data_IF_890596895753
#
_entry.id   IF_890596895753
#
_cell.length_a   1.000
_cell.length_b   1.000
_cell.length_c   1.000
_cell.angle_alpha   90.00
_cell.angle_beta   90.00
_cell.angle_gamma   90.00
#
_symmetry.space_group_name_H-M   'P 1'
#
loop_
_entity.id
_entity.type
_entity.pdbx_description
1 polymer ?
#
# COMPACT_ATOMS: atom_id res chain seq x y z
N UNK A 1 -4.45 -4.21 -5.40
CA UNK A 1 -4.84 -4.35 -3.46
C UNK A 1 -6.06 -3.47 -3.69
N UNK A 2 -7.42 -4.05 -3.13
CA UNK A 2 -8.56 -3.81 -2.99
C UNK A 2 -9.08 -2.38 -2.41
N UNK A 3 -9.97 -1.99 -2.44
CA UNK A 3 -10.51 -0.33 -1.68
C UNK A 3 -10.37 -0.62 0.26
N UNK A 4 -10.81 -1.82 0.49
CA UNK A 4 -10.75 -2.00 1.82
C UNK A 4 -9.52 -2.04 2.74
N UNK A 5 -8.43 -2.90 2.06
CA UNK A 5 -7.03 -2.91 2.16
C UNK A 5 -6.66 -1.21 1.99
N UNK A 6 -6.49 -0.71 0.99
CA UNK A 6 -6.59 0.50 0.64
C UNK A 6 -6.88 1.71 1.87
N UNK A 7 -8.03 1.77 2.33
CA UNK A 7 -8.38 2.27 3.99
C UNK A 7 -7.94 1.79 5.12
N UNK A 8 -7.03 0.71 5.24
CA UNK A 8 -6.78 0.87 6.30
C UNK A 8 -5.11 1.07 6.50
N UNK A 9 -4.60 0.77 4.73
CA UNK A 9 -3.26 1.62 5.00
C UNK A 9 -3.24 2.98 4.49
N UNK A 10 -4.31 3.74 3.99
CA UNK A 10 -4.11 5.43 3.74
C UNK A 10 -3.65 5.73 4.64
N UNK A 11 -3.06 6.10 6.06
CA UNK A 11 -2.33 6.97 6.80
C UNK A 11 -1.31 6.34 6.93
N UNK A 12 -0.82 5.27 6.64
CA UNK A 12 0.41 4.81 6.90
C UNK A 12 1.17 5.44 5.12
N UNK A 13 0.06 4.94 3.87
CA UNK A 13 0.89 5.62 2.89
C UNK A 13 0.83 7.16 3.06
N UNK A 14 0.31 7.92 3.39
CA UNK A 14 0.08 9.60 3.65
C UNK A 14 1.42 9.76 4.15
N UNK A 15 1.51 8.88 5.46
CA UNK A 15 3.56 9.48 6.64
C UNK A 15 4.38 8.75 5.19
N UNK A 16 4.30 7.78 4.58
CA UNK A 16 5.59 7.64 3.76
C UNK A 16 5.47 8.68 2.54
N UNK A 17 4.20 9.03 2.32
CA UNK A 17 4.22 10.39 0.99
C UNK A 17 4.05 9.64 -0.32
N UNK A 18 3.36 8.24 0.21
CA UNK A 18 3.10 7.38 -1.32
C UNK A 18 1.94 7.56 -2.07
N UNK A 19 1.74 8.35 -3.51
CA UNK A 19 0.36 8.12 -3.75
C UNK A 19 -0.19 6.83 -4.12
N UNK A 20 -1.72 6.86 -4.31
CA UNK A 20 -2.92 6.20 -4.74
C UNK A 20 -3.24 6.21 -5.79
N UNK A 21 -3.05 5.35 -6.90
CA UNK A 21 -4.08 5.43 -8.29
C UNK A 21 -5.54 4.75 -8.15
N UNK A 22 -6.31 4.83 -8.53
CA UNK A 22 -7.38 4.23 -8.02
C UNK A 22 -8.18 3.59 -10.00
N UNK A 23 -7.99 2.59 -10.08
CA UNK A 23 -8.30 1.52 -11.37
C UNK A 23 -9.25 0.81 -11.10
N UNK A 24 -10.58 1.27 -11.19
CA UNK A 24 -12.09 0.94 -10.82
C UNK A 24 -11.82 0.09 -9.09
N UNK A 25 -11.94 -1.51 -8.94
CA UNK A 25 -11.94 -1.61 -7.82
C UNK A 25 -10.61 -1.92 -7.12
N UNK A 26 -9.34 -1.58 -7.81
CA UNK A 26 -8.04 -1.87 -7.59
C UNK A 26 -7.51 -0.63 -7.44
N UNK A 27 -6.56 -1.01 -6.13
CA UNK A 27 -5.79 0.41 -6.03
C UNK A 27 -3.97 -0.12 -6.21
N UNK A 28 -3.70 0.85 -7.26
CA UNK A 28 -2.36 0.98 -7.27
C UNK A 28 -1.24 1.94 -6.55
N UNK A 29 -0.32 1.30 -6.10
CA UNK A 29 0.82 2.24 -5.38
C UNK A 29 2.12 2.35 -6.31
N UNK A 30 2.60 3.06 -6.68
CA UNK A 30 3.43 3.61 -7.43
C UNK A 30 5.06 4.61 -6.81
N UNK A 31 5.78 4.29 -6.22
CA UNK A 31 7.24 5.15 -5.93
C UNK A 31 8.42 4.54 -6.89
N UNK A 32 8.94 5.55 -6.72
CA UNK A 32 10.33 5.23 -7.62
C UNK A 32 11.75 4.96 -6.50
N UNK A 33 11.34 4.68 -5.20
CA UNK A 33 12.05 3.78 -3.70
C UNK A 33 11.66 2.72 -3.44
N UNK A 34 12.02 1.74 -4.05
CA UNK A 34 11.72 0.77 -3.30
C UNK A 34 11.88 0.36 -1.72
N UNK A 35 12.66 1.49 -0.79
CA UNK A 35 12.63 1.50 0.44
C UNK A 35 11.49 1.68 1.18
N UNK A 36 10.25 2.83 0.49
CA UNK A 36 9.40 3.21 1.19
C UNK A 36 8.35 2.30 0.55
N UNK A 37 8.49 1.45 -0.46
CA UNK A 37 7.28 -0.02 -0.51
C UNK A 37 7.67 -0.92 0.32
N UNK A 38 8.84 -1.19 0.65
CA UNK A 38 9.30 -2.26 1.56
C UNK A 38 8.45 -1.62 2.94
N UNK A 39 8.72 -0.35 3.18
CA UNK A 39 8.67 0.00 4.96
C UNK A 39 6.42 0.12 4.88
N UNK A 40 6.14 0.14 3.61
CA UNK A 40 4.31 0.04 2.72
C UNK A 40 4.28 -1.93 3.63
N UNK A 41 5.16 -2.25 2.76
CA UNK A 41 4.90 -4.00 2.72
C UNK A 41 4.80 -4.65 4.56
N UNK A 42 5.98 -3.94 5.14
CA UNK A 42 6.03 -4.24 6.12
C UNK A 42 5.02 -3.92 7.22
N UNK A 43 4.55 -2.95 7.13
CA UNK A 43 3.64 -1.87 7.91
C UNK A 43 1.78 -3.26 7.65
N UNK A 44 1.74 -3.14 5.84
CA UNK A 44 0.77 -4.11 6.00
C UNK A 44 0.75 -5.50 6.28
N UNK A 45 1.93 -6.48 6.15
CA UNK A 45 2.32 -7.36 7.34
C UNK A 45 2.06 -7.53 8.93
N UNK A 46 2.38 -6.44 9.42
CA UNK A 46 2.05 -6.06 10.62
C UNK A 46 0.31 -5.79 11.22
N UNK A 47 -0.10 -5.34 10.05
CA UNK A 47 -1.50 -5.55 9.95
C UNK A 47 -2.08 -7.04 9.89
N UNK A 48 -1.92 -7.95 9.57
CA UNK A 48 -2.58 -9.10 9.05
C UNK A 48 -2.48 -8.78 7.76
N UNK A 49 -2.45 -8.27 7.06
CA UNK A 49 -2.91 -7.74 5.36
C UNK A 49 -1.69 -8.90 4.49
N UNK A 50 -2.36 -10.10 4.15
CA UNK A 50 -1.83 -10.89 3.24
C UNK A 50 -1.93 -9.98 1.91
N UNK A 51 -0.34 -10.26 1.43
CA UNK A 51 0.44 -10.03 0.36
C UNK A 51 1.07 -11.07 -0.36
N UNK A 52 0.16 -10.62 -2.15
CA UNK A 52 0.93 -12.00 -3.21
C UNK A 52 2.02 -10.43 -3.75
N UNK A 53 3.37 -11.50 -3.70
CA UNK A 53 4.71 -11.04 -4.42
C UNK A 53 4.90 -11.74 -5.83
N UNK A 54 3.98 -11.30 -6.96
CA UNK A 54 4.26 -11.93 -7.62
C UNK A 54 5.25 -10.70 -8.72
#
# INVERSE_FOLDING_TARGET
>A
MDIETYELLEPSLSKLGLNAEFMGNVVIIRDRSWSRINKLMNIARELGINLNED
#
